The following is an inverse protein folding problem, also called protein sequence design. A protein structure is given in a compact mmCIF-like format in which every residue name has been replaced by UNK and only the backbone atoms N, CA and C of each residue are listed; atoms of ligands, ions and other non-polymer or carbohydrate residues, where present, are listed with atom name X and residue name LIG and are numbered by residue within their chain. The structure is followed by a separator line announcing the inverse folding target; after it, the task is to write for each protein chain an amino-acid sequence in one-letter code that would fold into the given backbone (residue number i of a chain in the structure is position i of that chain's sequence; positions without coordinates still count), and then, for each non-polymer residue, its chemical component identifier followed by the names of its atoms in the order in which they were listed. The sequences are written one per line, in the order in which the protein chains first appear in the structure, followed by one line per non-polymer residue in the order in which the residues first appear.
data_IF_880628478365
#
_entry.id   IF_880628478365
#
_cell.length_a   1.000
_cell.length_b   1.000
_cell.length_c   1.000
_cell.angle_alpha   90.00
_cell.angle_beta   90.00
_cell.angle_gamma   90.00
#
_symmetry.space_group_name_H-M   'P 1'
#
loop_
_entity.id
_entity.type
_entity.pdbx_description
1 polymer ?
#
# COMPACT_ATOMS: atom_id res chain seq x y z
N UNK A 1 20.53 -2.01 -8.06
CA UNK A 1 19.05 -1.12 -8.62
C UNK A 1 17.59 -2.08 -8.52
N UNK A 2 16.68 -1.48 -7.89
CA UNK A 2 15.53 -2.24 -7.37
C UNK A 2 15.00 -1.82 -8.66
N UNK A 3 15.02 -2.42 -9.82
CA UNK A 3 14.23 -2.37 -10.84
C UNK A 3 12.59 -2.15 -10.64
N UNK A 4 12.19 -1.29 -9.76
CA UNK A 4 10.77 -1.67 -9.44
C UNK A 4 9.74 -1.29 -10.45
N UNK A 5 9.33 -2.34 -10.76
CA UNK A 5 7.78 -2.35 -12.10
C UNK A 5 7.23 -1.52 -11.66
N UNK A 6 6.72 -0.57 -12.84
CA UNK A 6 5.86 0.26 -12.35
C UNK A 6 4.15 -0.21 -11.79
N UNK A 7 4.37 -1.27 -11.51
CA UNK A 7 3.26 -1.98 -11.05
C UNK A 7 3.29 -1.60 -9.49
N UNK A 8 4.55 -1.97 -9.33
CA UNK A 8 5.24 -1.89 -7.72
C UNK A 8 5.04 -0.42 -6.86
N UNK A 9 5.82 0.84 -8.05
CA UNK A 9 5.27 2.00 -7.40
C UNK A 9 3.95 2.34 -7.63
N UNK A 10 2.76 2.44 -8.40
CA UNK A 10 1.95 1.96 -7.95
C UNK A 10 1.34 1.72 -6.84
N UNK A 11 1.31 0.32 -6.08
CA UNK A 11 0.97 -0.14 -5.58
C UNK A 11 1.63 0.25 -3.84
N UNK A 12 2.82 0.56 -4.02
CA UNK A 12 3.39 1.55 -3.03
C UNK A 12 2.58 3.27 -2.85
N UNK A 13 2.50 3.44 -3.78
CA UNK A 13 2.13 4.45 -3.36
C UNK A 13 0.39 4.30 -3.04
N UNK A 14 -0.56 3.54 -3.89
CA UNK A 14 -1.76 3.00 -3.27
C UNK A 14 -1.66 2.88 -1.76
N UNK A 15 -0.72 2.17 -1.15
CA UNK A 15 -0.34 1.73 0.35
C UNK A 15 -0.67 2.86 1.09
N UNK A 16 0.35 3.56 1.04
CA UNK A 16 0.96 5.03 1.46
C UNK A 16 -0.34 5.79 1.66
N UNK A 17 -1.32 6.14 0.47
CA UNK A 17 -2.63 7.03 0.46
C UNK A 17 -3.68 6.49 1.48
N UNK A 18 -3.36 5.27 1.26
CA UNK A 18 -4.72 4.48 2.32
C UNK A 18 -4.08 4.97 3.25
N UNK A 19 -2.96 4.69 3.96
CA UNK A 19 -2.70 4.69 5.39
C UNK A 19 -2.83 6.46 5.86
N UNK A 20 -2.19 7.45 4.98
CA UNK A 20 -2.51 8.54 4.79
C UNK A 20 -4.24 8.82 5.09
N UNK A 21 -4.95 8.19 4.63
CA UNK A 21 -6.65 8.47 5.28
C UNK A 21 -6.92 8.27 3.81
N UNK A 22 -6.54 8.03 2.57
CA UNK A 22 -7.33 7.82 1.31
C UNK A 22 -8.27 6.87 0.84
N UNK A 23 -9.38 7.05 0.37
CA UNK A 23 -10.47 5.66 0.40
C UNK A 23 -10.50 5.21 -1.03
N UNK A 24 -10.81 3.43 -0.81
CA UNK A 24 -9.96 2.98 -2.78
C UNK A 24 -11.11 3.54 -3.01
N UNK A 25 -12.21 4.22 -2.99
CA UNK A 25 -12.62 4.99 -4.19
C UNK A 25 -11.94 6.14 -5.09
N UNK A 26 -11.72 7.23 -4.03
CA UNK A 26 -10.73 8.20 -4.64
C UNK A 26 -9.22 7.83 -5.51
N UNK A 27 -8.56 6.50 -4.83
CA UNK A 27 -8.19 5.96 -5.58
C UNK A 27 -8.32 5.19 -7.03
N UNK A 28 -9.17 4.47 -7.25
CA UNK A 28 -9.60 4.05 -7.99
C UNK A 28 -10.39 4.90 -9.34
N UNK A 29 -10.86 6.07 -9.24
CA UNK A 29 -10.74 6.95 -10.06
C UNK A 29 -9.75 7.83 -10.54
N UNK A 30 -8.60 8.17 -9.28
CA UNK A 30 -7.31 8.90 -9.71
C UNK A 30 -6.58 8.25 -10.31
N UNK A 31 -6.23 6.75 -10.33
CA UNK A 31 -5.60 5.40 -11.13
C UNK A 31 -6.23 5.04 -12.33
N UNK A 32 -7.65 5.60 -12.66
CA UNK A 32 -8.52 4.77 -13.78
C UNK A 32 -8.14 3.49 -13.67
N UNK A 33 -8.46 2.51 -12.86
CA UNK A 33 -8.56 1.43 -12.22
C UNK A 33 -9.66 1.10 -11.64
N UNK A 34 -10.14 -0.26 -11.26
CA UNK A 34 -11.42 -0.85 -10.10
C UNK A 34 -11.04 -0.97 -8.72
N UNK A 35 -12.23 -0.43 -8.18
CA UNK A 35 -11.45 -0.40 -6.55
C UNK A 35 -11.07 -1.55 -6.24
N UNK A 36 -11.63 -2.84 -7.00
CA UNK A 36 -11.12 -4.48 -6.98
C UNK A 36 -9.49 -4.26 -6.61
N UNK A 37 -9.02 -3.74 -7.96
CA UNK A 37 -7.62 -3.86 -8.20
C UNK A 37 -6.78 -2.69 -6.87
N UNK A 38 -7.20 -1.67 -6.60
CA UNK A 38 -6.69 -1.07 -5.36
C UNK A 38 -6.71 -1.43 -4.41
N UNK A 39 -7.46 -2.55 -3.85
CA UNK A 39 -7.86 -3.27 -2.75
C UNK A 39 -7.04 -4.53 -3.03
N UNK A 40 -6.35 -4.93 -3.82
CA UNK A 40 -5.48 -6.30 -4.32
C UNK A 40 -4.03 -5.26 -3.81
N UNK A 41 -3.79 -4.28 -4.25
CA UNK A 41 -2.50 -3.94 -4.22
C UNK A 41 -2.47 -3.04 -2.95
N UNK A 42 -3.04 -2.59 -2.44
CA UNK A 42 -3.12 -2.29 -0.44
C UNK A 42 -3.17 -3.47 0.13
N UNK A 43 -4.13 -4.98 -0.26
CA UNK A 43 -3.35 -5.68 0.51
C UNK A 43 -2.61 -6.34 0.38
N UNK A 44 -2.09 -6.14 -0.95
CA UNK A 44 -0.50 -7.32 -1.13
C UNK A 44 1.07 -6.08 -0.22
N UNK A 45 0.79 -4.72 -0.38
CA UNK A 45 1.74 -4.19 0.47
C UNK A 45 1.32 -4.29 2.05
N UNK A 46 -0.01 -4.05 1.93
CA UNK A 46 0.01 -4.47 3.76
C UNK A 46 0.26 -5.82 4.17
N UNK A 47 0.61 -6.65 3.30
CA UNK A 47 1.15 -8.24 4.12
C UNK A 47 2.81 -8.01 3.77
N UNK A 48 3.68 -6.78 2.82
CA UNK A 48 4.76 -6.51 3.25
C UNK A 48 5.03 -5.75 4.19
N UNK A 49 4.32 -4.92 4.95
CA UNK A 49 4.35 -4.51 6.04
C UNK A 49 4.43 -4.96 7.17
N UNK A 50 3.41 -6.34 7.30
CA UNK A 50 3.22 -7.15 8.53
C UNK A 50 4.45 -7.95 8.51
N UNK A 51 5.09 -8.15 7.48
CA UNK A 51 6.33 -9.54 7.10
C UNK A 51 7.60 -8.41 7.85
N UNK A 52 7.47 -6.92 7.29
CA UNK A 52 8.36 -5.83 8.17
C UNK A 52 8.19 -5.72 9.49
N UNK A 53 7.17 -5.89 10.02
CA UNK A 53 6.18 -5.48 11.67
C UNK A 53 6.87 -7.05 12.32
N UNK A 54 7.19 -8.09 12.10
CA UNK A 54 7.08 -9.16 12.41
C UNK A 54 8.96 -9.15 12.75
N UNK A 55 9.64 -8.70 11.74
CA UNK A 55 11.04 -8.74 11.94
C UNK A 55 11.24 -7.41 12.88
N UNK A 56 10.29 -6.83 13.60
CA UNK A 56 10.92 -5.91 14.50
C UNK A 56 10.94 -4.36 13.94
N UNK A 57 10.38 -4.12 12.49
CA UNK A 57 10.26 -2.75 11.94
C UNK A 57 8.77 -2.41 12.63
N UNK A 58 8.65 -0.83 12.49
CA UNK A 58 7.98 -0.38 13.23
C UNK A 58 7.33 0.47 12.10
N UNK A 59 7.97 0.86 11.41
CA UNK A 59 7.37 1.47 9.69
C UNK A 59 8.01 0.76 8.53
N UNK A 60 6.69 0.95 7.66
CA UNK A 60 6.90 0.73 6.11
C UNK A 60 6.33 1.76 4.98
N UNK A 61 7.75 1.77 4.41
CA UNK A 61 7.18 3.45 3.20
C UNK A 61 6.90 4.67 3.98
N UNK A 62 8.21 4.86 4.32
CA UNK A 62 8.29 5.86 5.62
C UNK A 62 6.58 6.27 6.13
N UNK A 63 5.75 5.14 6.50
CA UNK A 63 5.13 5.47 7.14
C UNK A 63 4.24 4.26 8.62
N UNK A 64 3.94 4.95 9.47
CA UNK A 64 3.25 3.85 11.00
C UNK A 64 3.00 2.28 9.88
N UNK A 65 3.50 1.09 10.61
CA UNK A 65 2.63 0.07 10.19
C UNK A 65 1.53 -0.03 10.71
N UNK A 66 0.15 0.26 10.36
CA UNK A 66 -1.06 0.01 11.07
C UNK A 66 -1.20 -1.07 11.74
N UNK A 67 -1.41 -0.75 12.82
CA UNK A 67 -2.15 -2.01 13.88
C UNK A 67 -3.61 -1.89 13.11
N UNK A 68 -4.08 -3.45 12.67
CA UNK A 68 -5.33 -3.90 12.65
C UNK A 68 -6.45 -3.00 14.12
N UNK A 69 -7.48 -2.50 12.92
CA UNK A 69 -8.36 -1.85 14.13
C UNK A 69 -9.05 -3.39 13.98
#
# INVERSE_FOLDING_TARGET
MANSSPEHERNTAIYVAVVDGATFGDLAERYGISKVRVQKAYARERTNAWEARSRGHTTYLDRPIPEDV
#
